data_IF_780056959764
#
_entry.id   IF_780056959764
#
_cell.length_a   1.000
_cell.length_b   1.000
_cell.length_c   1.000
_cell.angle_alpha   90.00
_cell.angle_beta   90.00
_cell.angle_gamma   90.00
#
_symmetry.space_group_name_H-M   'P 1'
#
loop_
_entity.id
_entity.type
_entity.pdbx_description
1 polymer ?
#
# COMPACT_ATOMS: atom_id res chain seq x y z
N UNK A 1 -4.79 -5.59 -22.27
CA UNK A 1 -3.64 -5.84 -22.02
C UNK A 1 -3.05 -7.06 -21.95
N UNK A 2 -1.99 -7.41 -22.26
CA UNK A 2 -1.43 -9.55 -22.23
C UNK A 2 -0.03 -9.01 -21.39
N UNK A 3 -0.16 -8.52 -20.08
CA UNK A 3 1.25 -8.40 -19.12
C UNK A 3 2.18 -9.94 -19.09
N UNK A 4 3.71 -9.34 -19.25
CA UNK A 4 4.01 -10.51 -19.17
C UNK A 4 4.35 -10.52 -17.71
N UNK A 5 4.39 -11.65 -17.13
CA UNK A 5 5.43 -11.83 -15.88
C UNK A 5 6.40 -11.98 -15.51
N UNK A 6 7.35 -10.69 -14.62
CA UNK A 6 8.69 -10.84 -14.44
C UNK A 6 8.53 -10.77 -12.69
N UNK A 7 9.34 -12.07 -12.75
CA UNK A 7 9.61 -12.59 -11.10
C UNK A 7 11.07 -11.99 -10.75
N UNK A 8 11.26 -11.21 -9.77
CA UNK A 8 12.63 -10.81 -9.09
C UNK A 8 13.10 -11.74 -7.97
N UNK A 9 14.23 -12.75 -8.29
CA UNK A 9 14.63 -13.38 -7.64
C UNK A 9 16.28 -13.48 -6.89
N UNK A 10 16.40 -13.80 -5.95
CA UNK A 10 17.78 -13.60 -5.35
C UNK A 10 18.41 -14.71 -5.65
N UNK A 11 18.49 -14.87 -3.52
CA UNK A 11 18.99 -16.47 -2.81
C UNK A 11 18.42 -17.30 -2.30
N UNK A 12 16.78 -17.30 -2.81
CA UNK A 12 15.68 -17.77 -1.57
C UNK A 12 15.19 -19.63 -2.65
N UNK A 13 15.61 -20.29 -2.96
CA UNK A 13 15.10 -21.23 -3.86
C UNK A 13 14.11 -21.72 -3.45
N UNK A 14 13.50 -22.05 -2.01
CA UNK A 14 12.23 -22.55 -1.55
C UNK A 14 11.20 -21.37 -1.80
N UNK A 15 11.67 -20.12 -1.69
CA UNK A 15 10.30 -19.11 -2.03
C UNK A 15 10.25 -19.00 -3.21
N UNK A 16 11.47 -19.06 -3.90
CA UNK A 16 11.21 -18.94 -5.78
C UNK A 16 10.48 -19.93 -5.75
N UNK A 17 10.33 -21.37 -5.71
CA UNK A 17 9.77 -22.38 -5.52
C UNK A 17 8.58 -22.30 -5.35
N UNK A 18 8.23 -21.63 -4.54
CA UNK A 18 6.60 -21.72 -3.45
C UNK A 18 5.92 -20.56 -4.65
N UNK A 19 6.44 -19.65 -5.08
CA UNK A 19 5.98 -18.69 -6.09
C UNK A 19 5.87 -19.40 -6.65
N UNK A 20 6.48 -19.78 -7.85
CA UNK A 20 6.10 -20.41 -9.20
C UNK A 20 5.17 -21.32 -9.19
N UNK A 21 5.46 -22.27 -7.98
CA UNK A 21 4.22 -23.15 -8.09
C UNK A 21 2.95 -22.71 -8.14
N UNK A 22 2.43 -21.25 -7.25
CA UNK A 22 1.46 -20.50 -7.47
C UNK A 22 1.14 -20.25 -8.32
N UNK A 23 2.01 -19.58 -9.74
CA UNK A 23 2.16 -19.15 -10.94
C UNK A 23 1.16 -20.29 -11.67
N UNK A 24 1.99 -21.11 -11.73
CA UNK A 24 1.29 -22.23 -12.32
C UNK A 24 -0.54 -22.84 -12.01
N UNK A 25 -0.84 -22.21 -11.12
CA UNK A 25 -1.97 -22.45 -10.84
C UNK A 25 -3.28 -20.76 -11.65
N UNK A 26 -2.42 -20.29 -12.29
CA UNK A 26 -2.71 -19.07 -12.65
C UNK A 26 -4.49 -19.27 -13.77
N UNK A 27 -5.41 -18.63 -13.91
CA UNK A 27 -6.67 -18.85 -14.62
C UNK A 27 -6.42 -17.30 -15.70
N UNK A 28 -7.01 -17.70 -16.76
CA UNK A 28 -7.11 -16.75 -17.56
C UNK A 28 -5.24 -16.52 -18.34
N UNK A 29 -3.99 -17.15 -17.89
CA UNK A 29 -2.96 -16.74 -18.82
C UNK A 29 -3.03 -17.53 -20.02
N UNK A 30 -3.25 -16.93 -21.17
CA UNK A 30 -2.50 -17.77 -22.41
C UNK A 30 -2.16 -16.84 -23.51
N UNK A 31 -0.70 -17.33 -23.40
CA UNK A 31 0.49 -16.92 -24.55
C UNK A 31 1.23 -15.33 -23.65
N UNK A 32 1.30 -16.01 -22.36
CA UNK A 32 1.72 -14.74 -21.40
C UNK A 32 2.76 -15.21 -21.06
N UNK A 33 4.24 -14.54 -21.39
CA UNK A 33 5.84 -14.64 -21.61
C UNK A 33 5.82 -14.87 -19.81
N UNK A 34 6.48 -15.28 -19.13
CA UNK A 34 7.29 -15.78 -17.92
C UNK A 34 8.69 -15.35 -17.64
N UNK A 35 9.33 -14.01 -17.38
CA UNK A 35 10.69 -13.78 -17.06
C UNK A 35 11.19 -14.15 -16.02
N UNK A 36 12.07 -14.52 -15.21
CA UNK A 36 12.64 -15.07 -14.03
C UNK A 36 14.01 -14.29 -13.99
N UNK A 37 14.26 -13.34 -13.04
CA UNK A 37 15.11 -12.56 -13.23
C UNK A 37 15.99 -13.20 -11.86
N UNK A 38 17.39 -13.55 -11.75
CA UNK A 38 18.20 -13.72 -10.39
C UNK A 38 19.22 -12.88 -10.36
N UNK A 39 19.33 -12.10 -9.48
CA UNK A 39 20.13 -11.04 -8.82
C UNK A 39 21.53 -12.16 -8.59
N UNK A 40 23.02 -11.40 -8.56
CA UNK A 40 24.10 -12.02 -8.32
C UNK A 40 24.38 -12.05 -6.77
N UNK A 41 25.49 -12.87 -6.74
CA UNK A 41 25.89 -12.45 -5.10
C UNK A 41 26.02 -13.79 -4.12
N UNK A 42 24.31 -13.89 -4.26
CA UNK A 42 24.17 -14.92 -2.95
C UNK A 42 24.29 -16.98 -2.94
N UNK A 43 24.88 -16.73 -1.42
CA UNK A 43 25.11 -18.11 -1.34
C UNK A 43 24.38 -19.46 -1.99
N UNK A 44 22.94 -19.38 -2.38
CA UNK A 44 22.56 -20.61 -2.81
C UNK A 44 21.87 -19.88 -4.17
N UNK A 45 22.20 -19.25 -5.08
CA UNK A 45 22.59 -18.95 -6.57
C UNK A 45 22.32 -19.75 -7.87
N UNK A 46 23.42 -20.68 -7.57
CA UNK A 46 23.03 -21.81 -8.12
C UNK A 46 21.66 -22.74 -7.42
N UNK A 47 21.27 -23.07 -6.42
CA UNK A 47 20.62 -23.64 -6.39
C UNK A 47 18.88 -22.41 -7.29
N UNK A 48 18.76 -21.22 -6.53
CA UNK A 48 17.63 -20.64 -7.39
C UNK A 48 17.46 -20.82 -8.87
N UNK A 49 18.85 -20.94 -9.71
CA UNK A 49 19.01 -20.98 -11.08
C UNK A 49 17.87 -22.31 -11.51
N UNK A 50 18.79 -23.49 -10.44
CA UNK A 50 18.27 -24.64 -10.99
C UNK A 50 16.60 -24.98 -10.81
N UNK A 51 15.93 -23.90 -9.55
CA UNK A 51 14.57 -24.07 -10.10
C UNK A 51 14.23 -23.28 -10.77
N UNK A 52 14.62 -22.01 -11.22
CA UNK A 52 13.97 -21.54 -12.08
C UNK A 52 14.55 -22.27 -13.53
N UNK A 53 15.40 -23.07 -13.83
CA UNK A 53 15.32 -23.71 -15.75
C UNK A 53 14.34 -25.08 -15.20
N UNK A 54 14.74 -25.50 -14.33
CA UNK A 54 13.49 -26.94 -14.05
C UNK A 54 12.22 -26.47 -14.65
N UNK A 55 11.74 -25.19 -13.88
CA UNK A 55 10.06 -24.84 -13.77
C UNK A 55 9.66 -24.60 -15.08
N UNK A 56 8.47 -25.64 -15.52
CA UNK A 56 7.99 -25.85 -16.76
C UNK A 56 6.68 -24.82 -17.15
N UNK A 57 6.71 -23.72 -17.90
CA UNK A 57 5.81 -22.59 -17.58
C UNK A 57 4.87 -23.19 -19.13
N UNK A 58 3.96 -23.28 -18.64
CA UNK A 58 2.69 -24.19 -19.50
C UNK A 58 1.77 -22.68 -20.19
N UNK A 59 1.84 -21.08 -20.28
CA UNK A 59 1.08 -20.25 -20.60
C UNK A 59 1.91 -19.85 -21.80
N UNK A 60 2.61 -19.77 -22.17
CA UNK A 60 3.79 -18.72 -22.81
C UNK A 60 5.40 -19.26 -22.92
N UNK A 61 6.43 -18.68 -23.22
CA UNK A 61 7.40 -18.09 -23.36
C UNK A 61 7.82 -17.77 -22.17
N UNK A 62 9.41 -18.78 -21.81
CA UNK A 62 9.92 -18.50 -20.33
C UNK A 62 11.45 -17.98 -20.58
N UNK A 63 11.62 -17.33 -20.24
CA UNK A 63 13.02 -16.65 -19.94
C UNK A 63 13.71 -16.74 -18.56
N UNK A 64 14.89 -16.77 -18.26
CA UNK A 64 15.89 -16.59 -17.34
C UNK A 64 16.61 -15.72 -17.77
N UNK A 65 16.71 -14.87 -16.66
CA UNK A 65 18.24 -13.34 -16.78
C UNK A 65 18.71 -13.77 -15.38
N UNK A 66 19.77 -14.47 -15.62
CA UNK A 66 21.38 -14.73 -14.73
C UNK A 66 21.88 -13.10 -15.05
N UNK A 67 21.66 -12.42 -13.39
CA UNK A 67 22.31 -11.34 -13.89
C UNK A 67 24.35 -11.74 -13.50
N UNK A 68 24.84 -10.79 -14.40
CA UNK A 68 26.49 -11.39 -14.15
C UNK A 68 26.96 -10.69 -13.02
N UNK A 69 26.52 -9.35 -12.37
CA UNK A 69 27.35 -8.85 -11.32
C UNK A 69 26.00 -8.67 -10.07
N UNK A 70 26.47 -8.47 -9.37
CA UNK A 70 25.16 -7.38 -7.88
C UNK A 70 24.21 -6.74 -8.66
N UNK A 71 23.28 -6.67 -8.40
CA UNK A 71 22.64 -5.20 -9.33
C UNK A 71 22.18 -4.48 -7.51
N UNK A 72 21.96 -5.24 -6.63
CA UNK A 72 21.27 -4.90 -5.45
C UNK A 72 19.80 -4.94 -5.34
N UNK A 73 19.09 -4.45 -4.55
CA UNK A 73 17.65 -4.37 -4.49
C UNK A 73 17.17 -3.33 -5.27
N UNK A 74 17.31 -2.29 -5.26
CA UNK A 74 16.70 -0.86 -5.83
C UNK A 74 17.16 -1.47 -7.46
N UNK A 75 18.29 -1.50 -8.03
CA UNK A 75 18.88 -1.95 -9.39
C UNK A 75 18.66 -3.13 -10.09
N UNK A 76 18.00 -4.18 -9.26
CA UNK A 76 17.51 -4.88 -9.54
C UNK A 76 15.50 -5.21 -10.03
N UNK A 77 15.12 -4.16 -9.03
CA UNK A 77 14.17 -4.23 -8.85
C UNK A 77 13.61 -2.98 -10.49
N UNK A 78 14.47 -2.29 -10.70
CA UNK A 78 14.64 -0.95 -11.99
C UNK A 78 14.83 -2.05 -12.81
N UNK A 79 16.16 -2.86 -13.35
CA UNK A 79 16.01 -3.74 -14.20
C UNK A 79 14.75 -4.45 -14.76
N UNK A 80 14.29 -5.13 -13.52
CA UNK A 80 12.90 -6.09 -14.10
C UNK A 80 11.79 -5.19 -14.69
N UNK A 81 11.48 -4.08 -13.91
CA UNK A 81 10.60 -2.64 -14.30
C UNK A 81 11.05 -2.59 -15.78
N UNK A 82 12.15 -2.06 -15.81
CA UNK A 82 12.20 -2.12 -17.66
C UNK A 82 12.36 -2.86 -18.37
N UNK A 83 12.10 -4.12 -18.31
CA UNK A 83 11.33 -5.02 -19.30
C UNK A 83 9.95 -4.49 -19.57
N UNK A 84 9.07 -3.83 -18.98
CA UNK A 84 8.10 -2.87 -19.35
C UNK A 84 7.78 -2.44 -21.00
N UNK A 85 9.49 -2.07 -21.25
CA UNK A 85 9.42 -1.77 -22.85
C UNK A 85 9.51 -2.60 -24.29
N UNK A 86 9.83 -3.52 -23.52
CA UNK A 86 9.85 -4.90 -24.82
C UNK A 86 8.69 -5.25 -24.39
N UNK A 87 7.24 -5.69 -23.41
CA UNK A 87 6.05 -6.36 -23.14
C UNK A 87 4.92 -5.50 -22.90
N UNK A 88 4.74 -3.98 -23.20
CA UNK A 88 4.67 -2.88 -23.08
C UNK A 88 3.73 -2.99 -21.72
N UNK A 89 3.38 -4.37 -21.53
CA UNK A 89 3.11 -3.91 -19.91
C UNK A 89 3.57 -5.38 -18.75
N UNK A 90 3.54 -5.02 -17.41
CA UNK A 90 4.89 -6.34 -17.08
C UNK A 90 3.30 -6.04 -15.79
N UNK A 91 3.61 -7.76 -14.88
CA UNK A 91 3.48 -8.04 -13.43
C UNK A 91 4.56 -8.33 -13.03
N UNK A 92 5.10 -7.42 -12.08
CA UNK A 92 5.85 -7.62 -11.33
C UNK A 92 6.25 -8.41 -9.63
N UNK A 93 6.63 -9.43 -9.74
CA UNK A 93 6.63 -10.35 -8.18
C UNK A 93 7.75 -10.20 -7.77
N UNK A 94 8.08 -10.53 -6.16
CA UNK A 94 9.16 -10.54 -5.32
C UNK A 94 8.95 -12.16 -5.11
N UNK A 95 10.26 -12.77 -4.94
CA UNK A 95 10.38 -14.41 -4.61
C UNK A 95 9.56 -14.68 -3.43
N UNK A 96 9.20 -14.21 -2.51
CA UNK A 96 8.50 -14.47 -1.56
C UNK A 96 6.98 -14.44 -0.93
N UNK A 97 7.23 -13.85 -2.35
CA UNK A 97 4.83 -13.61 -2.32
C UNK A 97 4.41 -15.13 -2.92
N UNK A 98 2.93 -15.01 -2.46
CA UNK A 98 2.39 -16.44 -3.58
C UNK A 98 1.17 -15.85 -4.29
N UNK A 99 0.69 -16.26 -5.29
CA UNK A 99 -0.43 -15.72 -5.76
C UNK A 99 -1.76 -16.66 -5.82
N UNK A 100 -2.50 -15.61 -6.09
CA UNK A 100 -4.02 -16.28 -6.59
C UNK A 100 -3.85 -16.71 -7.82
N UNK A 101 -5.00 -18.12 -7.86
CA UNK A 101 -5.27 -18.17 -9.41
C UNK A 101 -5.89 -16.87 -10.47
N UNK A 102 -6.18 -16.15 -9.55
CA UNK A 102 -6.89 -15.09 -10.13
C UNK A 102 -6.19 -13.88 -10.26
N UNK A 103 -4.92 -13.53 -10.15
CA UNK A 103 -3.91 -12.80 -10.07
C UNK A 103 -3.81 -11.86 -11.39
N UNK A 104 -3.55 -12.97 -12.17
CA UNK A 104 -3.26 -12.93 -13.94
C UNK A 104 -4.69 -11.55 -14.57
N UNK A 105 -5.66 -12.53 -14.04
CA UNK A 105 -7.16 -12.02 -15.06
C UNK A 105 -7.39 -10.45 -14.27
N UNK A 106 -7.14 -10.34 -13.25
CA UNK A 106 -7.47 -9.01 -12.45
C UNK A 106 -6.44 -8.26 -12.64
N UNK A 107 -4.96 -8.16 -13.00
CA UNK A 107 -4.13 -7.45 -12.91
C UNK A 107 -3.92 -7.08 -15.07
N UNK A 108 -4.45 -8.19 -15.61
CA UNK A 108 -4.64 -7.92 -16.88
C UNK A 108 -5.78 -7.02 -17.02
N UNK A 109 -7.11 -6.88 -16.44
CA UNK A 109 -8.03 -6.37 -16.40
C UNK A 109 -7.67 -4.68 -16.10
N UNK A 110 -7.16 -4.85 -14.58
CA UNK A 110 -7.00 -3.36 -14.42
C UNK A 110 -5.92 -2.31 -15.02
N UNK A 111 -4.74 -3.40 -15.77
CA UNK A 111 -3.96 -2.54 -16.74
C UNK A 111 -4.55 -1.92 -17.45
N UNK A 112 -5.58 -2.94 -18.07
CA UNK A 112 -6.52 -2.31 -19.21
C UNK A 112 -7.51 -0.74 -19.04
N UNK A 113 -7.89 -1.22 -17.86
CA UNK A 113 -8.64 -0.13 -17.34
C UNK A 113 -7.84 1.16 -16.96
N UNK A 114 -6.97 1.30 -16.24
CA UNK A 114 -6.21 2.48 -15.71
C UNK A 114 -4.80 2.31 -16.43
N UNK A 115 -4.04 1.68 -17.17
CA UNK A 115 -2.79 1.69 -17.60
C UNK A 115 -2.56 3.22 -18.46
N UNK A 116 -3.51 4.03 -19.04
CA UNK A 116 -3.78 5.30 -19.70
C UNK A 116 -4.16 6.31 -18.91
N UNK A 117 -4.56 6.52 -17.74
CA UNK A 117 -4.96 7.44 -17.03
C UNK A 117 -4.25 8.22 -16.20
N UNK A 118 -3.15 8.96 -16.42
CA UNK A 118 -2.30 9.90 -15.90
C UNK A 118 -2.15 10.22 -14.68
N UNK A 119 -2.98 9.59 -14.08
CA UNK A 119 -3.21 10.21 -12.61
C UNK A 119 -2.95 8.58 -11.68
N UNK A 120 -2.55 7.51 -12.26
CA UNK A 120 -2.25 6.80 -11.79
C UNK A 120 -1.03 6.22 -12.12
N UNK A 121 -0.46 5.43 -10.92
CA UNK A 121 0.68 5.22 -11.05
C UNK A 121 1.41 3.98 -11.50
N UNK A 122 0.46 3.01 -10.62
CA UNK A 122 0.27 1.41 -10.23
C UNK A 122 -0.48 0.61 -9.93
N UNK A 123 -0.55 -0.05 -9.93
CA UNK A 123 -1.56 -1.33 -9.24
C UNK A 123 -1.17 -1.84 -8.58
N UNK A 124 -1.74 -2.25 -7.30
CA UNK A 124 -0.88 -3.47 -6.30
C UNK A 124 -1.90 -4.72 -6.53
N UNK A 125 -1.70 -5.71 -6.25
CA UNK A 125 -1.90 -6.67 -6.32
C UNK A 125 -2.43 -7.35 -5.41
N UNK A 126 -1.47 -7.15 -3.89
CA UNK A 126 -2.37 -7.00 -2.42
C UNK A 126 -2.91 -6.09 -2.10
N UNK A 127 -4.02 -6.71 -1.12
CA UNK A 127 -4.85 -6.13 -0.07
C UNK A 127 -4.40 -5.12 1.09
N UNK A 128 -4.45 -3.98 1.21
CA UNK A 128 -3.48 -3.34 2.59
C UNK A 128 -4.64 -3.73 3.38
N UNK A 129 -4.13 -3.95 4.86
CA UNK A 129 -4.76 -4.58 5.61
C UNK A 129 -4.94 -3.61 6.97
N UNK A 130 -3.51 -2.86 6.70
CA UNK A 130 -3.35 -2.34 8.24
C UNK A 130 -2.86 -0.71 8.17
N UNK A 131 -2.47 0.46 9.07
CA UNK A 131 -2.04 1.33 8.54
C UNK A 131 -0.78 1.22 9.33
N UNK A 132 0.56 1.92 8.02
CA UNK A 132 1.77 2.02 8.37
C UNK A 132 2.62 2.69 9.29
N UNK A 133 1.99 3.03 10.12
CA UNK A 133 2.62 3.73 11.32
C UNK A 133 2.35 3.13 12.35
N UNK A 134 1.12 2.77 12.74
CA UNK A 134 0.46 2.44 13.91
C UNK A 134 0.02 0.99 13.39
N UNK A 135 0.00 0.16 12.50
CA UNK A 135 -0.06 -0.96 12.89
C UNK A 135 -1.50 -1.38 12.85
N UNK A 136 -2.45 -0.35 13.07
CA UNK A 136 -4.08 -0.64 13.49
C UNK A 136 -4.68 -1.23 12.49
N UNK A 137 -5.78 -2.40 12.03
CA UNK A 137 -6.38 -2.52 10.99
C UNK A 137 -6.87 -1.51 10.25
N UNK A 138 -6.94 -1.70 8.92
CA UNK A 138 -7.32 -0.44 8.19
C UNK A 138 -7.97 -1.05 7.08
N UNK A 139 -9.54 -0.69 7.19
CA UNK A 139 -10.15 -1.00 5.86
C UNK A 139 -11.01 0.33 5.12
N UNK A 140 -10.61 0.05 4.12
CA UNK A 140 -11.28 1.46 3.38
C UNK A 140 -12.83 0.94 2.99
N UNK A 141 -13.37 2.21 2.86
CA UNK A 141 -14.82 2.24 2.92
C UNK A 141 -15.23 1.89 1.85
N UNK A 142 -16.26 0.98 1.75
CA UNK A 142 -16.64 0.09 0.65
C UNK A 142 -18.01 1.19 -0.09
N UNK A 143 -17.71 0.81 -1.09
CA UNK A 143 -18.53 1.45 -2.00
C UNK A 143 -18.35 0.31 -3.42
N UNK A 144 -19.23 0.83 -4.19
CA UNK A 144 -19.51 -0.24 -5.79
C UNK A 144 -18.81 -0.67 -5.97
N UNK A 145 -17.31 -0.64 -6.02
CA UNK A 145 -15.70 -1.22 -6.61
C UNK A 145 -15.24 -1.99 -5.78
N UNK A 146 -14.76 -2.96 -6.65
CA UNK A 146 -13.83 -3.81 -6.31
C UNK A 146 -12.08 -3.28 -5.36
N UNK A 147 -12.15 -1.96 -5.90
CA UNK A 147 -10.78 -1.15 -5.42
C UNK A 147 -11.15 -0.32 -4.88
N UNK A 148 -9.85 0.43 -4.52
CA UNK A 148 -9.39 1.89 -3.94
C UNK A 148 -8.23 2.02 -4.29
N UNK A 149 -8.07 3.47 -4.61
CA UNK A 149 -7.23 4.27 -4.65
C UNK A 149 -6.51 4.51 -3.42
N UNK A 150 -4.98 4.93 -3.16
CA UNK A 150 -4.03 5.44 -2.36
C UNK A 150 -3.06 5.99 -2.79
N UNK A 151 -2.31 7.13 -1.82
CA UNK A 151 -1.56 7.88 -2.52
C UNK A 151 0.32 6.91 -1.55
N UNK A 152 0.21 6.13 -1.73
CA UNK A 152 1.15 5.03 -1.23
C UNK A 152 1.11 3.86 -2.03
N UNK A 153 2.64 3.73 -2.46
CA UNK A 153 3.05 2.60 -3.38
C UNK A 153 2.88 1.41 -2.97
N UNK A 154 2.84 -0.15 -3.09
CA UNK A 154 2.56 -1.22 -2.50
C UNK A 154 3.56 -2.14 -3.53
N UNK A 155 4.79 -2.67 -2.75
CA UNK A 155 5.77 -3.72 -3.48
C UNK A 155 4.95 -4.99 -3.51
N UNK A 156 3.80 -5.62 -2.52
CA UNK A 156 3.48 -6.99 -2.86
C UNK A 156 3.05 -7.28 -3.66
N UNK A 157 4.10 -7.10 -4.81
CA UNK A 157 2.92 -7.28 -6.01
C UNK A 157 2.45 -6.57 -6.86
N UNK A 158 2.66 -6.19 -8.10
CA UNK A 158 2.39 -4.72 -8.68
C UNK A 158 2.29 -5.07 -9.90
N UNK A 159 1.60 -4.41 -10.65
CA UNK A 159 1.38 -4.19 -11.90
C UNK A 159 1.53 -2.97 -12.63
N UNK A 160 2.38 -2.66 -14.38
CA UNK A 160 2.79 -1.28 -14.85
C UNK A 160 2.93 -1.24 -16.37
N UNK A 161 1.81 -0.60 -16.81
CA UNK A 161 1.82 0.17 -18.17
C UNK A 161 3.48 0.64 -18.52
N UNK A 162 3.79 0.54 -19.58
CA UNK A 162 5.11 1.40 -19.97
C UNK A 162 4.65 3.28 -19.72
N UNK A 163 3.38 3.42 -19.98
CA UNK A 163 3.45 4.75 -19.39
C UNK A 163 3.53 5.25 -18.28
N UNK A 164 2.82 4.24 -17.10
CA UNK A 164 3.26 4.05 -15.73
C UNK A 164 4.80 4.32 -15.31
N UNK A 165 5.59 3.50 -16.05
CA UNK A 165 6.74 2.83 -15.62
C UNK A 165 7.45 4.09 -15.98
N UNK A 166 7.44 4.73 -17.68
CA UNK A 166 7.69 5.82 -18.50
C UNK A 166 7.98 6.99 -17.23
N UNK A 167 7.11 7.50 -16.89
CA UNK A 167 6.72 8.60 -15.85
C UNK A 167 6.87 8.73 -14.17
N UNK A 168 7.55 7.40 -14.03
CA UNK A 168 8.11 7.12 -12.63
C UNK A 168 9.63 6.97 -13.03
N UNK A 169 10.35 6.58 -13.78
CA UNK A 169 11.38 6.34 -14.65
C UNK A 169 11.94 7.80 -14.76
N UNK A 170 11.23 8.80 -15.70
CA UNK A 170 11.05 10.26 -15.67
C UNK A 170 11.58 10.96 -14.20
N UNK A 171 10.65 11.08 -13.74
CA UNK A 171 10.95 11.52 -12.34
C UNK A 171 11.80 11.54 -11.72
N UNK A 172 12.39 9.98 -11.16
CA UNK A 172 13.57 9.42 -10.90
C UNK A 172 14.61 10.18 -11.29
N UNK A 173 15.18 10.09 -12.65
CA UNK A 173 16.13 11.17 -13.18
C UNK A 173 16.71 12.34 -12.65
N UNK A 174 15.69 13.23 -11.93
CA UNK A 174 15.47 14.78 -11.38
C UNK A 174 15.54 14.80 -10.36
N UNK A 175 14.85 13.56 -9.74
CA UNK A 175 14.08 13.37 -7.86
C UNK A 175 15.80 13.74 -6.98
N UNK A 176 15.36 14.32 -5.71
CA UNK A 176 16.15 14.50 -4.78
C UNK A 176 15.84 12.90 -4.09
N UNK A 177 16.68 11.93 -4.26
CA UNK A 177 15.97 10.70 -3.52
C UNK A 177 15.96 11.27 -1.74
N UNK A 178 16.52 12.05 -0.94
CA UNK A 178 16.87 12.04 0.24
C UNK A 178 14.85 12.53 0.68
N UNK A 179 14.61 11.86 1.59
CA UNK A 179 13.10 12.52 2.20
C UNK A 179 13.52 13.45 3.01
N UNK A 180 12.43 14.61 3.04
CA UNK A 180 12.30 16.27 3.72
C UNK A 180 11.43 16.15 4.21
N UNK A 181 10.87 17.01 5.25
CA UNK A 181 9.67 17.66 5.63
C UNK A 181 8.98 18.21 4.68
N UNK A 182 9.29 18.66 4.15
CA UNK A 182 9.14 19.37 3.04
C UNK A 182 8.32 18.43 1.81
N UNK A 183 8.43 17.41 1.96
CA UNK A 183 7.82 16.51 0.69
C UNK A 183 6.38 15.90 1.50
N UNK A 184 5.87 16.82 2.56
CA UNK A 184 4.70 15.96 2.89
C UNK A 184 4.45 14.81 3.79
N UNK A 185 5.60 14.04 3.76
CA UNK A 185 5.17 12.81 4.18
C UNK A 185 5.32 12.54 5.43
N UNK A 186 4.79 11.00 6.44
CA UNK A 186 5.15 11.01 7.62
C UNK A 186 6.50 10.68 7.71
N UNK A 187 7.06 11.37 9.54
CA UNK A 187 8.33 11.29 9.32
C UNK A 187 8.92 10.22 9.45
N UNK A 188 8.13 8.98 9.79
CA UNK A 188 8.41 8.04 9.64
C UNK A 188 9.34 7.11 7.79
N UNK A 189 9.22 7.40 7.26
CA UNK A 189 9.38 7.55 5.79
C UNK A 189 10.93 8.00 5.86
N UNK A 190 11.43 8.95 6.17
CA UNK A 190 12.74 9.53 6.47
C UNK A 190 13.97 8.03 7.13
N UNK A 191 12.82 7.42 7.70
CA UNK A 191 14.09 6.70 8.75
C UNK A 191 13.86 5.03 8.14
N UNK A 192 13.44 4.71 6.82
CA UNK A 192 14.02 3.88 5.83
C UNK A 192 15.40 3.66 4.89
N UNK A 193 15.92 2.23 4.92
CA UNK A 193 17.29 2.47 4.38
C UNK A 193 17.09 3.18 3.16
N UNK A 194 18.44 3.86 2.49
CA UNK A 194 18.53 4.37 1.43
C UNK A 194 18.77 3.23 0.47
N UNK A 195 18.45 2.05 0.56
CA UNK A 195 18.21 0.39 -0.29
C UNK A 195 16.92 -0.07 -0.46
N UNK A 196 16.00 0.98 0.47
CA UNK A 196 14.53 0.98 -0.03
C UNK A 196 13.37 1.91 -1.08
N UNK A 197 13.01 1.03 -2.19
CA UNK A 197 12.60 2.11 -2.97
C UNK A 197 10.88 2.04 -2.98
N UNK A 198 10.65 1.75 -1.69
CA UNK A 198 9.02 2.03 -1.17
C UNK A 198 9.07 3.24 -0.78
N UNK A 199 9.70 4.27 0.28
CA UNK A 199 9.80 5.66 0.26
C UNK A 199 9.98 6.38 -0.77
N UNK A 200 10.46 6.57 -1.81
CA UNK A 200 10.75 6.93 -3.34
C UNK A 200 9.71 7.14 -3.78
N UNK A 201 8.97 5.90 -4.15
CA UNK A 201 7.67 5.76 -4.98
C UNK A 201 6.79 6.36 -4.44
N UNK A 202 6.44 6.26 -3.09
CA UNK A 202 5.34 7.03 -2.67
C UNK A 202 5.92 8.31 -2.37
N UNK A 203 7.25 8.92 -2.17
CA UNK A 203 7.59 10.28 -3.16
C UNK A 203 6.92 10.80 -3.88
N UNK A 204 7.46 10.00 -5.04
CA UNK A 204 6.98 10.29 -6.64
C UNK A 204 5.45 10.62 -6.44
N UNK A 205 4.75 9.52 -5.59
CA UNK A 205 3.27 10.09 -6.02
C UNK A 205 2.59 10.99 -5.10
N UNK A 206 3.09 11.40 -4.38
CA UNK A 206 2.81 12.56 -3.83
C UNK A 206 3.14 14.13 -4.79
N UNK A 207 4.63 14.16 -4.79
CA UNK A 207 5.14 15.16 -5.73
C UNK A 207 4.25 15.08 -7.22
N UNK A 208 3.51 13.95 -7.36
CA UNK A 208 2.69 14.29 -9.16
C UNK A 208 1.19 13.85 -9.17
N UNK A 209 0.70 14.02 -7.57
CA UNK A 209 -0.32 13.82 -7.23
C UNK A 209 -0.81 12.54 -7.92
N UNK A 210 -0.36 11.47 -7.90
CA UNK A 210 -0.64 10.35 -8.72
C UNK A 210 -1.11 9.50 -7.68
N UNK A 211 -2.08 7.69 -7.87
CA UNK A 211 -2.49 6.85 -7.07
C UNK A 211 -2.27 6.05 -7.17
N UNK A 212 -1.79 5.11 -6.86
CA UNK A 212 -2.19 3.62 -6.85
C UNK A 212 -3.30 2.81 -6.81
N UNK A 213 -3.62 2.03 -7.31
CA UNK A 213 -4.97 0.93 -7.57
C UNK A 213 -4.79 -0.06 -6.68
N UNK A 214 -5.81 -0.35 -5.69
CA UNK A 214 -5.20 -1.16 -4.67
C UNK A 214 -6.69 -2.10 -4.99
N UNK A 215 -6.63 -3.61 -4.83
CA UNK A 215 -7.88 -4.12 -5.14
C UNK A 215 -8.49 -4.67 -3.45
N UNK A 216 -9.59 -5.21 -2.99
CA UNK A 216 -10.44 -4.79 -1.86
C UNK A 216 -10.06 -6.38 -1.53
N UNK A 217 -9.77 -7.08 -2.21
CA UNK A 217 -9.41 -8.67 -1.64
C UNK A 217 -8.11 -9.03 -2.34
N UNK A 218 -7.25 -9.64 -1.02
CA UNK A 218 -5.69 -9.58 -1.79
C UNK A 218 -5.90 -11.10 -2.69
N UNK A 219 -5.24 -10.86 -4.04
CA UNK A 219 -4.05 -11.58 -4.82
C UNK A 219 -3.04 -12.17 -4.83
N UNK A 220 -2.13 -11.20 -3.88
CA UNK A 220 -1.19 -11.87 -3.36
C UNK A 220 -0.78 -11.79 -2.08
N UNK A 221 -0.09 -12.96 -1.03
CA UNK A 221 0.19 -12.97 -0.08
C UNK A 221 1.68 -12.99 0.05
N UNK A 222 2.28 -12.54 1.17
CA UNK A 222 3.98 -12.24 1.77
C UNK A 222 3.91 -13.66 2.14
N UNK A 223 5.51 -14.01 2.62
CA UNK A 223 5.86 -15.08 3.60
C UNK A 223 6.16 -14.42 4.49
N UNK A 224 6.86 -13.24 4.11
CA UNK A 224 7.60 -12.73 5.63
C UNK A 224 8.83 -13.36 5.22
N UNK A 225 9.34 -14.36 4.94
CA UNK A 225 10.07 -14.98 4.50
C UNK A 225 11.77 -13.89 5.08
N UNK A 226 12.96 -14.19 5.79
CA UNK A 226 13.84 -13.41 6.00
C UNK A 226 14.03 -12.94 4.40
N UNK A 227 14.92 -11.61 4.43
CA UNK A 227 15.31 -10.99 3.64
C UNK A 227 16.19 -9.57 3.96
N UNK A 228 16.41 -9.01 3.25
CA UNK A 228 17.15 -7.69 3.14
C UNK A 228 16.99 -6.93 4.57
N UNK A 229 15.41 -6.52 4.66
CA UNK A 229 15.27 -5.44 5.37
C UNK A 229 14.37 -6.35 6.43
N UNK A 230 13.75 -7.72 6.68
CA UNK A 230 12.90 -8.26 7.83
C UNK A 230 13.34 -9.91 8.28
N UNK A 231 12.96 -9.86 8.77
CA UNK A 231 13.29 -11.31 9.40
C UNK A 231 11.65 -12.00 9.41
N UNK A 232 11.68 -13.41 9.39
CA UNK A 232 10.75 -14.15 9.27
C UNK A 232 9.86 -13.55 10.31
N UNK A 233 8.64 -13.08 9.43
CA UNK A 233 7.17 -12.74 10.06
C UNK A 233 6.18 -13.38 9.56
N UNK A 234 4.97 -13.59 10.51
CA UNK A 234 3.41 -13.55 9.26
C UNK A 234 2.52 -12.45 9.92
N UNK A 235 3.37 -11.28 9.92
CA UNK A 235 2.53 -10.09 9.85
C UNK A 235 1.99 -9.26 8.26
N UNK A 236 2.46 -9.79 7.27
CA UNK A 236 2.26 -9.75 5.66
C UNK A 236 1.26 -10.28 4.96
N UNK A 237 0.59 -11.45 6.23
CA UNK A 237 0.22 -12.71 5.45
C UNK A 237 -1.73 -12.06 5.77
N UNK A 238 -2.06 -12.05 4.57
CA UNK A 238 -3.76 -11.65 4.48
C UNK A 238 -4.36 -12.57 3.51
N UNK A 239 -5.54 -12.88 3.23
CA UNK A 239 -6.55 -13.72 2.81
C UNK A 239 -6.44 -13.55 1.09
N UNK A 240 -6.25 -14.62 0.75
CA UNK A 240 -6.48 -14.42 -0.72
C UNK A 240 -7.84 -14.74 -1.31
N UNK A 241 -7.87 -13.88 -2.04
CA UNK A 241 -9.38 -14.41 -3.42
C UNK A 241 -9.08 -15.14 -4.33
N UNK A 242 -9.86 -16.28 -4.23
CA UNK A 242 -9.38 -17.27 -5.32
C UNK A 242 -10.88 -17.38 -6.51
N UNK A 243 -11.62 -16.89 -6.83
CA UNK A 243 -12.74 -16.87 -7.17
C UNK A 243 -13.13 -16.11 -8.47
N UNK A 244 -13.18 -15.04 -7.54
CA UNK A 244 -13.58 -13.30 -8.35
C UNK A 244 -12.88 -13.46 -9.75
N UNK A 245 -13.45 -13.70 -10.83
CA UNK A 245 -12.81 -13.38 -12.46
C UNK A 245 -13.08 -12.31 -13.04
N UNK A 246 -14.33 -11.56 -12.22
CA UNK A 246 -14.80 -10.09 -13.02
C UNK A 246 -14.79 -9.44 -12.19
N UNK A 247 -14.34 -8.39 -12.62
CA UNK A 247 -13.83 -7.23 -11.27
C UNK A 247 -14.21 -5.94 -11.81
N UNK A 248 -15.17 -5.63 -10.76
CA UNK A 248 -15.86 -3.77 -11.03
C UNK A 248 -14.80 -2.72 -10.41
N UNK A 249 -14.16 -2.15 -11.80
CA UNK A 249 -13.19 -1.11 -11.63
C UNK A 249 -13.83 -0.29 -11.58
N UNK A 250 -13.27 0.96 -11.08
CA UNK A 250 -14.29 2.38 -11.08
C UNK A 250 -13.22 4.15 -11.36
N UNK A 251 -13.48 4.55 -12.00
CA UNK A 251 -12.83 6.11 -12.52
C UNK A 251 -12.31 6.36 -11.60
N UNK A 252 -11.01 7.09 -11.15
CA UNK A 252 -10.45 7.87 -10.02
C UNK A 252 -11.51 8.82 -9.83
N UNK A 253 -12.13 9.43 -10.14
CA UNK A 253 -13.35 10.76 -10.25
C UNK A 253 -14.80 10.25 -9.81
N UNK A 254 -14.96 8.87 -10.19
CA UNK A 254 -16.38 8.29 -9.12
C UNK A 254 -15.69 7.67 -7.99
N UNK A 255 -14.85 6.72 -7.81
CA UNK A 255 -14.13 6.39 -6.34
C UNK A 255 -14.99 7.33 -5.42
N UNK A 256 -14.94 6.93 -4.66
CA UNK A 256 -15.35 7.08 -3.25
C UNK A 256 -14.07 7.28 -2.17
N UNK A 257 -13.24 5.68 -2.18
CA UNK A 257 -12.65 5.24 -1.67
C UNK A 257 -11.36 5.97 -1.74
N UNK A 258 -10.76 6.84 -1.93
CA UNK A 258 -9.85 7.51 -2.40
C UNK A 258 -8.59 8.11 -1.07
N UNK A 259 -7.75 7.78 -0.86
CA UNK A 259 -7.08 7.69 0.35
C UNK A 259 -5.30 8.69 -0.19
N UNK A 260 -4.85 9.50 0.97
CA UNK A 260 -3.58 10.12 0.72
C UNK A 260 -2.79 8.77 1.29
N UNK A 261 -1.27 9.63 1.56
CA UNK A 261 -0.09 9.00 1.81
C UNK A 261 -0.22 8.64 3.18
N UNK A 262 -1.26 9.10 4.59
CA UNK A 262 -1.20 9.01 5.82
C UNK A 262 -2.79 8.13 5.74
N UNK A 263 -2.70 7.21 4.99
CA UNK A 263 -4.46 6.44 4.64
C UNK A 263 -5.31 7.01 5.36
N UNK A 264 -5.50 8.35 5.12
CA UNK A 264 -6.64 9.25 5.25
C UNK A 264 -7.69 9.75 4.20
N UNK A 265 -9.41 9.20 3.99
CA UNK A 265 -9.94 9.89 3.37
C UNK A 265 -9.62 11.25 2.84
N UNK A 266 -9.61 11.60 1.09
CA UNK A 266 -9.49 12.99 1.24
C UNK A 266 -10.60 13.33 1.76
N UNK A 267 -10.51 15.05 1.73
CA UNK A 267 -11.54 15.57 2.24
C UNK A 267 -12.59 15.71 0.88
N UNK A 268 -12.47 16.11 0.24
CA UNK A 268 -13.46 15.96 -1.43
C UNK A 268 -13.87 14.82 -1.45
N UNK A 269 -14.21 13.58 -1.26
CA UNK A 269 -14.50 12.16 -0.95
C UNK A 269 -15.24 12.14 -0.03
N UNK A 270 -14.91 12.33 1.19
CA UNK A 270 -15.39 12.85 2.64
C UNK A 270 -16.95 13.63 2.13
N UNK A 271 -16.84 14.55 1.63
CA UNK A 271 -17.92 15.68 1.23
C UNK A 271 -18.61 15.09 0.49
N UNK A 272 -18.68 14.06 -0.14
CA UNK A 272 -19.47 13.26 -1.10
C UNK A 272 -20.39 12.48 0.07
N UNK A 273 -20.67 12.08 0.67
CA UNK A 273 -20.75 11.24 1.60
C UNK A 273 -21.96 12.25 3.16
N UNK A 274 -21.14 13.48 2.82
CA UNK A 274 -21.80 13.90 3.91
C UNK A 274 -21.39 15.67 3.91
N UNK A 275 -22.50 16.01 4.14
CA UNK A 275 -22.95 17.59 3.71
C UNK A 275 -22.16 18.78 4.99
N UNK A 276 -21.79 17.85 6.32
CA UNK A 276 -21.56 18.63 7.00
C UNK A 276 -19.92 19.47 7.30
N UNK A 277 -19.02 19.52 6.47
CA UNK A 277 -18.15 20.26 6.16
C UNK A 277 -18.04 20.92 4.42
N UNK A 278 -19.22 21.32 4.37
CA UNK A 278 -19.26 21.97 2.81
C UNK A 278 -18.85 23.09 2.84
N UNK A 279 -17.92 23.75 2.40
CA UNK A 279 -17.44 25.14 1.94
C UNK A 279 -16.08 25.36 3.48
N UNK A 280 -15.97 23.67 3.97
CA UNK A 280 -14.61 24.03 4.84
C UNK A 280 -13.27 23.26 3.97
N UNK A 281 -12.08 24.35 3.96
CA UNK A 281 -10.81 23.66 4.24
C UNK A 281 -10.62 22.70 5.47
N UNK A 282 -10.52 21.89 5.21
CA UNK A 282 -9.64 20.97 6.12
C UNK A 282 -9.06 19.63 5.98
N UNK A 283 -8.15 19.06 6.53
CA UNK A 283 -7.82 17.92 6.69
C UNK A 283 -8.50 16.79 7.18
N UNK A 284 -8.43 15.80 6.91
CA UNK A 284 -8.36 14.35 7.76
C UNK A 284 -7.49 13.18 8.63
N UNK A 285 -7.44 13.02 9.74
CA UNK A 285 -6.20 12.26 10.40
C UNK A 285 -7.14 11.48 11.51
N UNK A 286 -7.68 10.73 11.19
CA UNK A 286 -8.45 9.61 12.01
C UNK A 286 -7.88 8.76 12.53
N UNK A 287 -6.56 8.19 12.31
CA UNK A 287 -5.75 7.83 12.85
C UNK A 287 -4.83 8.25 13.75
N UNK A 288 -4.58 9.54 13.86
CA UNK A 288 -3.89 10.38 14.41
C UNK A 288 -2.95 10.29 14.37
N UNK A 289 -2.33 10.44 13.15
CA UNK A 289 -0.79 10.42 13.24
C UNK A 289 0.08 11.53 12.20
N UNK A 290 -0.83 12.28 11.61
CA UNK A 290 -0.44 13.70 11.10
C UNK A 290 0.54 14.55 12.44
N UNK A 291 1.99 14.80 11.90
CA UNK A 291 2.58 15.87 12.90
C UNK A 291 1.46 17.22 11.93
N UNK A 292 1.93 18.27 13.03
CA UNK A 292 1.62 20.00 12.49
C UNK A 292 1.84 19.76 11.29
N UNK A 293 3.25 19.52 10.82
CA UNK A 293 3.45 20.33 9.77
C UNK A 293 2.84 19.57 8.69
N UNK A 294 2.24 18.63 9.00
CA UNK A 294 1.51 17.90 8.05
C UNK A 294 -0.14 17.94 8.14
N UNK A 295 -0.49 19.15 8.58
CA UNK A 295 -2.10 19.36 8.57
C UNK A 295 -1.86 20.56 7.58
N UNK A 296 -1.92 20.86 6.21
CA UNK A 296 -1.51 22.09 6.04
C UNK A 296 -3.06 23.01 6.01
N UNK A 297 -4.28 22.47 6.71
CA UNK A 297 -5.38 23.23 6.66
C UNK A 297 -5.98 23.93 7.81
N UNK A 298 -6.94 24.64 7.82
CA UNK A 298 -7.36 25.78 8.76
C UNK A 298 -7.97 24.78 9.89
N UNK A 299 -8.89 23.69 9.50
CA UNK A 299 -9.64 22.83 10.31
C UNK A 299 -9.05 21.37 10.00
N UNK A 300 -9.47 20.32 11.27
CA UNK A 300 -8.79 19.22 10.73
C UNK A 300 -9.73 18.37 11.56
N UNK A 301 -10.64 17.32 10.96
CA UNK A 301 -11.46 16.08 11.37
C UNK A 301 -10.01 14.80 12.02
N UNK A 302 -9.89 14.80 12.98
CA UNK A 302 -9.08 13.74 13.95
C UNK A 302 -9.71 13.15 15.08
N UNK A 303 -9.00 11.97 15.67
CA UNK A 303 -9.11 11.53 16.99
C UNK A 303 -8.28 12.10 17.89
N UNK A 304 -7.64 12.96 18.03
CA UNK A 304 -6.55 13.93 18.10
C UNK A 304 -7.75 14.67 19.55
N UNK A 305 -7.05 14.80 20.63
CA UNK A 305 -7.75 15.89 21.22
C UNK A 305 -7.83 17.29 21.57
N UNK A 306 -8.98 17.86 21.52
CA UNK A 306 -9.36 19.58 20.90
C UNK A 306 -9.71 19.89 22.23
N UNK A 307 -9.18 21.02 22.11
CA UNK A 307 -9.67 22.07 23.41
C UNK A 307 -11.22 22.88 23.16
N UNK A 308 -11.11 23.30 21.79
CA UNK A 308 -12.85 24.05 21.46
C UNK A 308 -13.50 23.23 20.18
N UNK A 309 -13.21 21.97 20.27
CA UNK A 309 -13.87 21.58 19.13
C UNK A 309 -15.42 22.13 18.31
N UNK A 310 -15.18 21.89 17.00
CA UNK A 310 -16.52 23.22 16.47
C UNK A 310 -17.73 21.71 16.24
N UNK A 311 -17.43 20.48 16.19
CA UNK A 311 -18.28 19.11 15.98
C UNK A 311 -17.79 18.12 16.81
N UNK A 312 -18.14 17.27 17.51
CA UNK A 312 -17.52 16.21 17.82
C UNK A 312 -18.72 14.64 17.42
N UNK A 313 -17.91 13.78 17.39
CA UNK A 313 -18.52 12.23 16.97
C UNK A 313 -17.91 10.95 17.63
N UNK A 314 -19.01 10.25 18.24
CA UNK A 314 -18.58 8.82 18.52
C UNK A 314 -17.40 7.77 17.93
N UNK A 315 -17.42 6.76 18.80
CA UNK A 315 -16.65 6.36 18.40
C UNK A 315 -17.22 4.62 18.14
N UNK A 316 -18.47 4.31 17.77
CA UNK A 316 -19.31 3.43 18.03
C UNK A 316 -19.34 2.23 16.79
N UNK A 317 -19.06 2.98 14.90
CA UNK A 317 -19.61 2.48 13.87
C UNK A 317 -17.84 1.71 13.50
N UNK A 318 -17.75 1.48 12.37
CA UNK A 318 -16.53 0.68 11.50
C UNK A 318 -16.83 1.53 10.29
N UNK A 319 -15.53 1.71 9.92
CA UNK A 319 -14.33 2.37 10.18
C UNK A 319 -15.01 3.59 10.86
N UNK A 320 -13.50 4.18 11.17
CA UNK A 320 -13.85 5.35 12.04
C UNK A 320 -14.87 6.60 11.24
N UNK A 321 -14.33 6.72 10.17
CA UNK A 321 -15.31 7.10 9.37
C UNK A 321 -16.37 7.36 9.19
N UNK A 322 -17.16 5.88 9.64
CA UNK A 322 -18.85 5.72 9.68
C UNK A 322 -19.45 6.66 10.69
N UNK A 323 -18.46 7.15 11.73
CA UNK A 323 -19.55 8.19 12.98
C UNK A 323 -19.27 9.52 12.10
N UNK A 324 -18.55 9.93 11.52
CA UNK A 324 -18.52 10.88 10.70
C UNK A 324 -19.76 10.72 9.87
N UNK A 325 -19.96 9.94 8.71
CA UNK A 325 -20.90 9.93 7.69
C UNK A 325 -22.04 9.65 8.63
N UNK A 326 -22.29 9.08 9.45
CA UNK A 326 -23.64 8.62 10.31
C UNK A 326 -24.08 9.55 10.76
N UNK A 327 -23.62 10.94 11.76
CA UNK A 327 -23.11 12.06 12.52
C UNK A 327 -23.44 11.28 13.69
N UNK A 328 -23.20 10.43 14.31
CA UNK A 328 -22.95 9.40 15.35
C UNK A 328 -22.17 10.41 16.45
N UNK A 329 -23.57 11.00 17.48
CA UNK A 329 -22.68 11.21 18.98
C UNK A 329 -21.83 11.07 19.81
N UNK A 330 -21.02 11.94 20.20
CA UNK A 330 -19.81 11.58 20.77
C UNK A 330 -18.69 12.12 20.71
N UNK A 331 -17.77 11.94 21.77
CA UNK A 331 -16.24 12.80 22.14
C UNK A 331 -15.47 12.47 21.78
N UNK A 332 -15.55 11.15 20.40
CA UNK A 332 -13.72 10.12 20.43
C UNK A 332 -13.43 10.84 19.49
N UNK A 333 -13.84 11.57 17.97
CA UNK A 333 -13.96 12.06 16.98
C UNK A 333 -13.80 13.57 17.25
N UNK A 334 -13.06 14.56 16.29
CA UNK A 334 -13.29 16.24 16.85
C UNK A 334 -12.66 16.52 15.21
N UNK A 335 -14.17 17.52 15.21
CA UNK A 335 -13.75 18.61 14.13
C UNK A 335 -13.64 19.98 14.66
N UNK A 336 -12.72 20.52 14.26
CA UNK A 336 -11.83 22.18 14.48
C UNK A 336 -10.96 23.17 14.16
N UNK A 337 -10.54 23.96 14.39
CA UNK A 337 -9.18 24.70 14.20
C UNK A 337 -8.12 23.93 14.62
N UNK A 338 -7.17 23.82 13.46
CA UNK A 338 -6.16 23.17 13.67
C UNK A 338 -5.12 23.66 14.88
N UNK A 339 -5.33 25.07 15.25
CA UNK A 339 -4.58 25.71 16.28
C UNK A 339 -5.13 24.96 17.60
N UNK A 340 -6.50 24.48 17.54
CA UNK A 340 -7.18 24.10 18.77
C UNK A 340 -6.79 22.87 19.18
N UNK A 341 -5.62 21.89 18.13
CA UNK A 341 -5.79 20.98 18.81
C UNK A 341 -4.19 20.85 20.13
N UNK A 342 -4.48 19.68 20.70
CA UNK A 342 -4.45 19.76 22.20
C UNK A 342 -2.74 18.78 22.09
N UNK A 343 -1.47 19.30 21.58
CA UNK A 343 -0.14 18.98 21.86
C UNK A 343 0.25 18.16 22.77
N UNK A 344 0.09 18.12 24.25
CA UNK A 344 0.32 17.90 25.08
C UNK A 344 0.64 16.18 24.83
N UNK A 345 1.58 15.38 25.64
CA UNK A 345 2.22 14.34 25.77
C UNK A 345 1.18 13.55 26.29
N UNK A 346 0.21 14.54 27.41
CA UNK A 346 -1.29 13.40 28.06
C UNK A 346 -2.27 13.32 26.83
N UNK A 347 -2.77 14.42 25.87
CA UNK A 347 -3.80 14.49 25.06
C UNK A 347 -3.44 13.14 24.00
N UNK A 348 -2.05 13.12 23.40
CA UNK A 348 -1.36 12.26 22.70
C UNK A 348 -1.56 10.60 22.96
N UNK A 349 -0.95 10.03 24.14
CA UNK A 349 -1.29 9.22 25.05
C UNK A 349 -2.82 8.78 24.92
N UNK A 350 -3.75 9.62 25.61
CA UNK A 350 -5.16 9.43 25.61
C UNK A 350 -6.06 9.42 24.57
N UNK A 351 -5.42 10.14 23.43
CA UNK A 351 -6.14 9.74 21.86
C UNK A 351 -6.18 7.96 21.38
N UNK A 352 -4.47 7.88 21.48
CA UNK A 352 -3.86 6.82 21.21
C UNK A 352 -4.60 5.52 22.21
N UNK A 353 -4.64 5.71 23.04
CA UNK A 353 -5.02 4.68 24.20
C UNK A 353 -6.60 4.32 23.62
N UNK A 354 -7.39 5.54 23.29
CA UNK A 354 -8.98 5.58 22.79
C UNK A 354 -9.02 4.38 21.39
N UNK A 355 -8.45 5.00 20.69
CA UNK A 355 -7.97 4.68 18.89
C UNK A 355 -7.89 2.94 19.33
N UNK A 356 -7.08 2.53 20.50
CA UNK A 356 -6.22 1.44 20.71
C UNK A 356 -7.71 0.51 21.29
N UNK A 357 -7.77 0.90 21.81
CA UNK A 357 -9.00 0.12 22.61
C UNK A 357 -10.77 0.20 21.59
N UNK A 358 -10.78 1.60 20.29
CA UNK A 358 -11.69 1.10 19.66
C UNK A 358 -11.17 -0.22 18.44
N UNK A 359 -9.50 -0.61 17.93
CA UNK A 359 -9.70 -1.47 17.24
C UNK A 359 -9.41 -2.60 17.94
N UNK A 360 -9.11 -2.77 19.13
CA UNK A 360 -9.31 -3.73 20.07
C UNK A 360 -10.76 -4.88 20.18
N UNK A 361 -11.73 -3.86 19.75
CA UNK A 361 -13.31 -3.90 20.17
C UNK A 361 -13.38 -4.28 21.84
N UNK A 362 -12.62 -3.93 22.98
CA UNK A 362 -12.97 -4.28 24.22
C UNK A 362 -12.51 -2.44 24.59
N UNK A 363 -13.17 -2.73 25.94
CA UNK A 363 -12.80 -1.84 26.93
C UNK A 363 -11.77 -1.78 27.70
N UNK A 364 -10.50 -1.04 27.43
CA UNK A 364 -9.38 -1.41 28.19
C UNK A 364 -9.33 -0.93 29.29
N UNK A 365 -9.54 -1.89 30.35
CA UNK A 365 -9.24 -1.39 31.97
C UNK A 365 -8.21 -0.78 32.36
N UNK A 366 -8.01 0.13 33.39
CA UNK A 366 -6.79 0.56 34.16
C UNK A 366 -5.47 -0.44 33.59
N UNK A 367 -5.45 -1.80 34.33
CA UNK A 367 -3.95 -2.38 34.07
C UNK A 367 -3.63 -2.93 32.45
N UNK A 368 -4.93 -2.41 31.49
CA UNK A 368 -4.46 -2.56 30.45
C UNK A 368 -3.55 -1.82 29.96
N UNK A 369 -4.19 -0.70 30.25
CA UNK A 369 -3.90 1.41 29.66
C UNK A 369 -2.33 1.16 30.49
N UNK A 370 -2.43 0.89 31.64
CA UNK A 370 -0.82 0.94 32.03
C UNK A 370 0.02 0.13 31.26
N UNK A 371 -0.13 -1.39 31.32
CA UNK A 371 0.40 -1.93 30.73
C UNK A 371 0.94 -1.28 28.75
N UNK A 372 0.14 -0.85 28.38
CA UNK A 372 0.10 -0.14 27.12
C UNK A 372 1.09 1.05 27.02
N UNK A 373 1.04 1.73 28.23
CA UNK A 373 1.52 2.87 28.29
C UNK A 373 3.08 2.85 28.55
N UNK A 374 3.27 1.70 28.93
CA UNK A 374 4.67 1.16 29.61
C UNK A 374 5.09 0.32 28.49
N UNK A 375 4.22 0.14 27.74
CA UNK A 375 5.18 -0.65 26.25
C UNK A 375 5.35 0.42 24.90
N UNK A 376 5.23 1.58 25.16
CA UNK A 376 5.32 2.46 24.03
C UNK A 376 6.86 3.22 24.88
N UNK A 377 7.71 3.28 26.22
CA UNK A 377 8.33 3.76 26.82
C UNK A 377 9.47 2.43 26.47
N UNK A 378 9.64 1.56 26.28
CA UNK A 378 10.65 0.75 25.93
C UNK A 378 10.28 0.17 24.91
#
# INVERSE_FOLDING_TARGET
>A
MNPAIVVVAYNRPASLARLLGSLAGLQGAVDVPLVISIDAGGDNFADVLAVAQRFRWQFGEKRVIEQEQPLGLIGHVFACGDLVVEYGAIILLEDDLFVSPMAYRYAAAALDFYGDDPRIAGISLNALWFQGVTHEPFSPILDDGDVFFMQIAWFQGQAYSQRQWAAFREWWETAVITITPKDKMHELFSTFPATDWFPLKTKYLLQTNRFYVFPRESLTTNFGDSGTHMQNTSFFQVPLQTRRAHFRLQKLDEAVAVYDSFQEILPERLNRLTDQFSGTDFSVDLHGTRSLANIPTEFVLTTQEMNNPTATFGVELRPLLANVIHNISGSGINFGKTADLDQSWRARLRAASRRRAYFVRRRMGLRQRLKWWLGQWL
#
